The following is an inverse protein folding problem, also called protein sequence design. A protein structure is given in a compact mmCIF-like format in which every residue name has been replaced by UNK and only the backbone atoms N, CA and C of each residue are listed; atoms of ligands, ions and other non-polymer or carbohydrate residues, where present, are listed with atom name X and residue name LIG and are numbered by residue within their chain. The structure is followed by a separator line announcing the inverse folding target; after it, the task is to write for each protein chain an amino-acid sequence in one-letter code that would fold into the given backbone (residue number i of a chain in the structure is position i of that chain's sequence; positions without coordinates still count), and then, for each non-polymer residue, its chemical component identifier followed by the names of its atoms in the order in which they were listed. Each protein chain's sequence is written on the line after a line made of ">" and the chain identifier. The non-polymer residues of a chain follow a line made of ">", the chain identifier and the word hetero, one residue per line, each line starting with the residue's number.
data_IF_537745538964
#
_entry.id   IF_537745538964
#
_cell.length_a   1.000
_cell.length_b   1.000
_cell.length_c   1.000
_cell.angle_alpha   90.00
_cell.angle_beta   90.00
_cell.angle_gamma   90.00
#
_symmetry.space_group_name_H-M   'P 1'
#
loop_
_entity.id
_entity.type
_entity.pdbx_description
1 polymer ?
#
# COMPACT_ATOMS: atom_id res chain seq x y z
N UNK A 1 -0.99 5.02 20.63
CA UNK A 1 -0.21 5.37 19.24
C UNK A 1 -0.24 6.76 19.13
N UNK A 2 -1.41 8.02 19.52
CA UNK A 2 -1.17 8.71 19.10
C UNK A 2 -0.67 9.62 20.33
N UNK A 3 -0.89 9.24 21.52
CA UNK A 3 -0.26 9.70 23.15
C UNK A 3 1.23 9.54 23.21
N UNK A 4 1.66 8.17 23.36
CA UNK A 4 3.31 7.92 22.73
C UNK A 4 4.03 8.94 21.70
N UNK A 5 3.51 8.95 20.39
CA UNK A 5 4.08 10.07 19.51
C UNK A 5 4.18 11.36 20.06
N UNK A 6 2.89 11.63 20.78
CA UNK A 6 3.33 13.12 21.20
C UNK A 6 4.37 13.71 22.42
N UNK A 7 4.16 12.45 23.17
CA UNK A 7 5.67 12.74 24.20
C UNK A 7 6.55 12.46 23.78
N UNK A 8 6.73 11.51 22.80
CA UNK A 8 8.31 11.50 21.96
C UNK A 8 8.35 12.50 20.72
N UNK A 9 7.36 13.15 19.93
CA UNK A 9 7.76 14.02 18.96
C UNK A 9 6.73 15.41 19.25
N UNK A 10 6.57 16.01 20.07
CA UNK A 10 5.52 17.17 20.60
C UNK A 10 5.60 18.10 19.29
N UNK A 11 6.76 18.26 18.77
CA UNK A 11 6.50 18.91 17.13
C UNK A 11 5.85 18.34 15.94
N UNK A 12 5.26 17.62 16.16
CA UNK A 12 5.43 16.49 14.57
C UNK A 12 3.65 16.72 14.36
N UNK A 13 3.12 17.14 13.01
CA UNK A 13 2.02 16.61 12.59
C UNK A 13 1.54 15.21 12.91
N UNK A 14 -0.07 15.36 13.18
CA UNK A 14 -0.80 13.66 12.92
C UNK A 14 -1.97 13.60 12.24
N UNK A 15 -1.80 12.75 11.53
CA UNK A 15 -3.20 12.43 10.64
C UNK A 15 -3.69 11.26 10.53
N UNK A 16 -4.74 10.73 11.34
CA UNK A 16 -5.32 9.90 11.87
C UNK A 16 -6.62 9.54 11.31
N UNK A 17 -7.33 8.38 10.78
CA UNK A 17 -8.23 7.49 10.61
C UNK A 17 -9.56 7.75 11.81
N UNK A 18 -8.98 7.86 12.65
CA UNK A 18 -10.32 7.75 14.06
C UNK A 18 -10.22 8.92 14.07
N UNK A 19 -10.41 9.90 13.38
CA UNK A 19 -10.25 11.82 14.10
C UNK A 19 -8.76 12.33 14.50
N UNK A 20 -7.98 11.34 15.00
CA UNK A 20 -6.76 11.75 15.35
C UNK A 20 -5.88 12.88 14.39
N UNK A 21 -6.20 14.09 14.63
CA UNK A 21 -4.98 14.94 13.40
C UNK A 21 -5.33 16.19 14.48
N UNK A 22 -3.48 16.68 14.52
CA UNK A 22 -3.00 17.53 15.41
C UNK A 22 -1.98 18.22 14.27
N UNK A 23 -2.13 19.43 13.99
CA UNK A 23 -1.48 20.42 13.32
C UNK A 23 0.44 20.18 14.13
N UNK A 24 1.59 20.30 13.35
CA UNK A 24 3.03 20.24 13.91
C UNK A 24 3.67 21.42 13.33
N UNK A 25 4.55 21.97 13.99
CA UNK A 25 5.82 22.93 13.10
C UNK A 25 7.15 22.07 12.66
N UNK A 26 7.49 20.89 12.83
CA UNK A 26 8.81 20.55 12.73
C UNK A 26 8.99 19.87 10.85
N UNK A 27 7.90 19.76 10.33
CA UNK A 27 7.76 19.15 8.97
C UNK A 27 7.57 17.95 8.93
N UNK A 28 7.58 17.40 9.92
CA UNK A 28 7.07 16.18 10.06
C UNK A 28 5.48 16.00 10.42
N UNK A 29 4.95 15.08 9.26
CA UNK A 29 3.70 14.01 9.42
C UNK A 29 3.80 13.19 9.50
N UNK A 30 2.89 12.87 10.65
CA UNK A 30 2.75 11.00 10.84
C UNK A 30 1.17 10.71 10.60
N UNK A 31 0.91 9.96 9.16
CA UNK A 31 -0.03 9.23 9.35
C UNK A 31 -0.38 7.78 9.55
N UNK A 32 -1.57 7.67 10.74
CA UNK A 32 -2.05 6.53 11.29
C UNK A 32 -3.61 5.94 10.57
N UNK A 33 -2.86 4.72 10.99
CA UNK A 33 -4.33 3.85 10.92
C UNK A 33 -4.29 3.04 11.55
N UNK A 34 -5.22 2.85 12.52
CA UNK A 34 -5.32 1.95 13.95
C UNK A 34 -5.71 0.59 13.28
N UNK A 35 -6.12 0.01 12.01
CA UNK A 35 -7.01 -1.11 12.14
C UNK A 35 -7.61 -0.81 10.60
N UNK A 36 -6.05 -1.04 9.42
CA UNK A 36 -6.53 -1.64 8.19
C UNK A 36 -7.34 -2.25 7.84
N UNK A 37 -7.75 -2.78 6.87
CA UNK A 37 -8.69 -4.25 7.27
C UNK A 37 -10.07 -4.03 8.07
N UNK A 38 -10.42 -2.99 8.33
CA UNK A 38 -11.67 -2.97 9.55
C UNK A 38 -12.88 -3.99 9.22
N UNK A 39 -12.98 -4.42 8.04
CA UNK A 39 -14.16 -5.49 7.87
C UNK A 39 -13.17 -6.78 7.74
N UNK A 40 -12.21 -6.91 7.59
CA UNK A 40 -11.58 -8.13 7.96
C UNK A 40 -11.49 -8.53 9.42
N UNK A 41 -11.13 -7.42 10.30
CA UNK A 41 -11.19 -7.33 11.60
C UNK A 41 -12.50 -8.00 12.18
N UNK A 42 -13.35 -6.84 11.85
CA UNK A 42 -14.74 -7.42 12.34
C UNK A 42 -15.33 -8.79 11.67
N UNK A 43 -14.70 -9.20 10.41
CA UNK A 43 -15.59 -10.24 10.44
C UNK A 43 -14.21 -11.58 10.75
N UNK A 44 -13.58 -11.29 11.74
CA UNK A 44 -12.45 -12.03 11.91
C UNK A 44 -11.50 -12.78 11.32
N UNK A 45 -11.42 -12.25 10.05
CA UNK A 45 -10.54 -12.58 9.04
C UNK A 45 -9.02 -12.01 9.05
N UNK A 46 -8.08 -12.79 9.44
CA UNK A 46 -6.62 -12.51 10.09
C UNK A 46 -5.95 -11.76 8.77
N UNK A 47 -6.33 -11.02 8.64
CA UNK A 47 -6.00 -9.79 7.07
C UNK A 47 -6.30 -8.40 7.43
N UNK A 48 -6.11 -7.97 8.53
CA UNK A 48 -5.56 -6.72 9.10
C UNK A 48 -4.28 -6.24 9.40
N UNK A 49 -4.11 -4.64 9.66
CA UNK A 49 -2.88 -4.27 10.40
C UNK A 49 -3.04 -2.91 10.67
N UNK A 50 -2.24 -2.90 11.72
CA UNK A 50 -1.70 -1.25 12.50
C UNK A 50 -0.47 -0.49 11.26
N UNK A 51 -0.63 0.33 10.63
CA UNK A 51 -0.36 1.20 9.43
C UNK A 51 0.25 2.47 10.27
N UNK A 52 1.47 2.90 10.45
CA UNK A 52 2.05 4.05 10.52
C UNK A 52 3.28 4.61 9.86
N UNK A 53 3.53 5.64 9.15
CA UNK A 53 3.98 6.29 8.18
C UNK A 53 4.45 7.42 9.10
N UNK A 54 5.26 8.19 8.29
CA UNK A 54 5.82 9.60 8.53
C UNK A 54 6.00 10.45 7.24
N UNK A 55 5.57 11.41 6.71
CA UNK A 55 6.29 11.55 6.01
C UNK A 55 7.14 13.29 6.39
N UNK A 56 7.96 13.82 5.49
CA UNK A 56 8.88 14.75 4.95
C UNK A 56 8.49 16.13 4.15
N UNK A 57 9.35 16.92 3.49
CA UNK A 57 9.12 17.64 2.66
C UNK A 57 9.47 16.90 1.31
N UNK A 58 10.31 15.72 1.72
CA UNK A 58 10.88 14.85 0.62
C UNK A 58 9.53 13.60 -0.09
N UNK A 59 8.71 13.43 0.75
CA UNK A 59 8.03 12.55 0.73
C UNK A 59 7.66 11.63 1.79
N UNK A 60 7.38 9.94 1.66
CA UNK A 60 7.50 8.89 2.66
C UNK A 60 9.40 8.83 3.60
N UNK A 61 9.51 9.01 4.76
CA UNK A 61 10.22 9.02 5.39
C UNK A 61 10.66 7.94 6.07
N UNK A 62 9.74 7.36 6.93
CA UNK A 62 9.39 5.90 7.93
C UNK A 62 8.50 5.49 7.43
N UNK A 63 8.39 4.01 7.70
CA UNK A 63 6.84 3.31 7.56
C UNK A 63 6.93 1.92 8.41
N UNK A 64 5.94 1.81 9.42
CA UNK A 64 5.83 0.36 10.27
C UNK A 64 4.20 -0.02 9.66
N UNK A 65 4.34 -1.20 9.77
CA UNK A 65 3.10 -1.81 9.02
C UNK A 65 3.18 -3.36 10.02
N UNK A 66 2.49 -3.48 11.22
CA UNK A 66 2.07 -4.67 11.94
C UNK A 66 0.86 -5.43 11.54
N UNK A 67 1.10 -6.56 10.73
CA UNK A 67 -0.41 -7.51 10.46
C UNK A 67 -0.04 -8.22 12.23
N UNK A 68 -0.82 -8.46 13.12
CA UNK A 68 -0.69 -9.05 14.48
C UNK A 68 -1.38 -10.86 14.35
N UNK A 69 -2.47 -10.93 13.14
CA UNK A 69 -2.65 -11.98 12.96
C UNK A 69 -1.37 -13.11 12.11
N UNK A 70 -0.94 -12.43 11.26
CA UNK A 70 0.10 -12.96 10.48
C UNK A 70 1.78 -12.93 11.51
N UNK A 71 1.50 -12.23 12.86
CA UNK A 71 2.98 -12.15 13.37
C UNK A 71 4.24 -11.87 12.85
N UNK A 72 3.55 -10.35 11.99
CA UNK A 72 4.61 -10.06 10.85
C UNK A 72 4.62 -8.57 11.07
N UNK A 73 5.86 -7.85 11.26
CA UNK A 73 6.69 -6.64 11.56
C UNK A 73 6.94 -6.19 9.96
N UNK A 74 6.49 -5.62 9.46
CA UNK A 74 7.13 -4.85 8.67
C UNK A 74 8.23 -3.27 8.53
N UNK A 75 8.79 -2.99 8.48
CA UNK A 75 9.49 -1.94 8.56
C UNK A 75 10.42 -1.00 7.33
N UNK A 76 10.55 -0.02 7.40
CA UNK A 76 11.53 0.79 6.37
C UNK A 76 11.89 2.36 6.67
N UNK A 77 12.99 2.66 6.57
CA UNK A 77 13.32 4.05 6.43
C UNK A 77 14.24 4.45 5.26
N UNK A 78 13.71 5.55 4.48
CA UNK A 78 14.34 5.99 3.01
C UNK A 78 16.00 6.10 3.45
N UNK A 79 16.10 4.86 2.13
CA UNK A 79 17.79 4.62 1.92
C UNK A 79 18.11 3.83 3.11
N UNK A 80 17.42 3.26 3.90
CA UNK A 80 17.77 2.01 4.89
C UNK A 80 17.64 0.75 4.67
N UNK A 81 16.24 0.64 3.25
CA UNK A 81 15.92 -0.94 2.51
C UNK A 81 14.67 -1.02 3.36
N UNK A 82 14.31 -2.11 3.51
CA UNK A 82 13.11 -2.79 4.08
C UNK A 82 13.60 -4.04 4.63
N UNK A 83 12.65 -4.26 6.10
CA UNK A 83 12.60 -5.60 6.84
C UNK A 83 11.28 -5.87 7.28
N UNK A 84 11.13 -7.50 7.11
CA UNK A 84 10.20 -7.99 7.91
C UNK A 84 10.64 -8.86 9.11
N UNK A 85 10.11 -8.82 10.52
CA UNK A 85 10.82 -9.15 11.32
C UNK A 85 11.89 -8.31 11.52
N UNK A 86 12.47 -7.81 11.88
CA UNK A 86 13.92 -7.33 11.63
C UNK A 86 14.88 -7.98 10.33
N UNK A 87 14.11 -8.98 9.29
CA UNK A 87 14.84 -9.56 8.42
C UNK A 87 15.05 -9.26 7.16
N UNK A 88 16.23 -8.84 6.16
CA UNK A 88 15.36 -8.04 5.03
C UNK A 88 15.01 -8.47 4.34
N UNK A 89 13.97 -8.13 3.33
CA UNK A 89 12.76 -8.08 1.91
C UNK A 89 13.45 -7.43 0.73
N UNK A 90 12.80 -8.25 -0.33
CA UNK A 90 12.83 -7.71 -1.46
C UNK A 90 12.01 -7.83 -2.40
N UNK A 91 11.40 -7.02 -2.99
CA UNK A 91 10.29 -7.08 -4.18
C UNK A 91 10.96 -8.45 -4.89
N UNK A 92 9.88 -9.48 -5.74
CA UNK A 92 10.28 -10.38 -6.35
C UNK A 92 11.14 -9.99 -7.93
N UNK A 93 12.03 -10.58 -8.50
CA UNK A 93 11.96 -10.40 -9.74
C UNK A 93 11.19 -10.95 -10.75
N UNK A 94 9.96 -10.62 -11.47
CA UNK A 94 9.67 -10.89 -12.18
C UNK A 94 9.08 -9.85 -13.44
N UNK A 95 9.98 -10.73 -15.11
CA UNK A 95 9.51 -10.25 -16.11
C UNK A 95 8.71 -10.36 -16.98
N UNK A 96 7.53 -11.18 -16.69
CA UNK A 96 6.61 -12.05 -17.45
C UNK A 96 5.19 -11.57 -16.45
N UNK A 97 4.64 -10.65 -17.62
CA UNK A 97 3.01 -10.40 -16.71
C UNK A 97 2.14 -11.54 -16.57
N UNK A 98 1.82 -12.48 -17.67
CA UNK A 98 1.33 -13.91 -17.21
C UNK A 98 1.55 -15.14 -15.98
N UNK A 99 2.72 -14.45 -15.76
CA UNK A 99 3.49 -15.16 -14.90
C UNK A 99 3.01 -14.30 -13.20
N UNK A 100 2.38 -12.98 -13.49
CA UNK A 100 2.36 -12.16 -12.61
C UNK A 100 1.09 -12.45 -11.55
N UNK A 101 0.87 -12.80 -10.03
CA UNK A 101 0.27 -12.65 -8.84
C UNK A 101 0.23 -11.03 -8.86
N UNK A 102 -1.11 -11.18 -8.87
CA UNK A 102 -1.49 -9.45 -8.83
C UNK A 102 -2.72 -9.49 -7.48
N UNK A 103 -2.25 -7.98 -6.95
CA UNK A 103 -3.43 -7.80 -5.73
C UNK A 103 -3.65 -6.45 -5.89
N UNK A 104 -5.50 -6.54 -5.79
CA UNK A 104 -6.17 -5.35 -5.56
C UNK A 104 -7.22 -4.91 -4.35
N UNK A 105 -7.83 -4.09 -4.65
CA UNK A 105 -8.80 -3.54 -3.68
C UNK A 105 -10.37 -2.90 -4.52
N UNK A 106 -11.74 -2.80 -3.59
CA UNK A 106 -12.39 -2.15 -3.95
C UNK A 106 -13.29 -1.07 -3.43
N UNK A 107 -13.31 -0.10 -3.55
CA UNK A 107 -14.33 1.22 -2.97
C UNK A 107 -15.46 0.56 -2.43
N UNK A 108 -15.68 1.25 -1.16
CA UNK A 108 -16.79 0.86 -0.65
C UNK A 108 -17.79 1.88 -1.48
N UNK A 109 -17.75 2.23 -2.65
CA UNK A 109 -18.61 2.98 -3.04
C UNK A 109 -19.11 2.00 -4.38
N UNK A 110 -20.39 1.80 -4.16
CA UNK A 110 -21.17 1.01 -5.45
C UNK A 110 -20.96 0.83 -6.86
N UNK A 111 -20.73 2.39 -7.12
CA UNK A 111 -20.55 2.83 -8.72
C UNK A 111 -19.24 3.24 -9.18
N UNK A 112 -18.33 3.01 -7.98
CA UNK A 112 -16.84 2.93 -8.56
C UNK A 112 -16.39 1.65 -8.40
N UNK A 113 -16.99 0.35 -7.35
CA UNK A 113 -17.23 -0.63 -7.51
C UNK A 113 -17.13 -1.42 -8.30
N UNK A 114 -18.24 -1.25 -9.54
CA UNK A 114 -18.63 -1.35 -10.83
C UNK A 114 -17.34 -1.47 -11.51
N UNK A 115 -17.07 0.00 -12.02
CA UNK A 115 -15.83 -0.29 -12.44
C UNK A 115 -14.22 -0.99 -12.27
N UNK A 116 -14.09 -0.75 -11.14
CA UNK A 116 -12.96 -2.16 -10.67
C UNK A 116 -13.74 -3.40 -10.64
N UNK A 117 -14.36 -3.63 -10.70
CA UNK A 117 -14.97 -5.48 -11.61
C UNK A 117 -14.77 -5.27 -12.58
N UNK A 118 -15.47 -4.40 -13.99
CA UNK A 118 -15.22 -4.56 -15.11
C UNK A 118 -13.27 -4.29 -15.39
N UNK A 119 -12.47 -3.80 -14.50
CA UNK A 119 -10.94 -3.89 -14.89
C UNK A 119 -10.60 -5.37 -14.99
N UNK A 120 -10.95 -5.64 -13.75
CA UNK A 120 -10.51 -6.54 -12.98
C UNK A 120 -10.97 -8.11 -14.09
N UNK A 121 -11.98 -8.17 -14.74
CA UNK A 121 -12.75 -8.87 -15.62
C UNK A 121 -11.81 -8.52 -16.85
N UNK A 122 -11.16 -7.92 -17.67
CA UNK A 122 -10.41 -7.76 -18.58
C UNK A 122 -9.09 -8.26 -17.99
N UNK A 123 -8.69 -8.07 -17.01
CA UNK A 123 -7.19 -7.64 -17.25
C UNK A 123 -7.48 -9.80 -16.10
N UNK A 124 -7.84 -10.39 -15.56
CA UNK A 124 -7.69 -11.51 -14.86
C UNK A 124 -7.20 -12.74 -16.06
N UNK A 125 -7.16 -12.75 -17.39
CA UNK A 125 -6.99 -13.29 -18.58
C UNK A 125 -5.25 -13.56 -18.99
N UNK A 126 -5.04 -12.28 -18.56
CA UNK A 126 -3.44 -11.76 -18.99
C UNK A 126 -2.58 -11.94 -17.78
N UNK A 127 -2.89 -11.67 -16.17
CA UNK A 127 -1.70 -12.50 -15.46
C UNK A 127 -2.18 -13.78 -14.88
N UNK A 128 -1.34 -14.33 -14.07
CA UNK A 128 -1.56 -15.69 -13.56
C UNK A 128 -2.45 -15.67 -12.93
N UNK A 129 -2.71 -14.65 -11.74
CA UNK A 129 -3.81 -14.94 -10.69
C UNK A 129 -4.23 -13.64 -10.31
N UNK A 130 -5.01 -13.52 -9.72
CA UNK A 130 -5.52 -11.98 -8.58
C UNK A 130 -5.92 -12.04 -7.30
N UNK A 131 -5.65 -11.30 -6.61
CA UNK A 131 -5.97 -11.61 -5.28
C UNK A 131 -6.65 -10.37 -4.64
N UNK A 132 -7.29 -10.49 -3.67
CA UNK A 132 -8.46 -9.22 -2.90
C UNK A 132 -8.19 -9.57 -1.49
N UNK A 133 -6.97 -9.12 -0.99
CA UNK A 133 -7.47 -9.30 1.14
C UNK A 133 -7.85 -8.13 1.66
N UNK A 134 -7.74 -7.16 1.25
CA UNK A 134 -8.60 -5.76 1.86
C UNK A 134 -8.18 -5.03 3.04
N UNK A 135 -6.84 -5.41 2.98
CA UNK A 135 -5.98 -4.79 3.65
C UNK A 135 -4.79 -3.29 2.50
N UNK A 136 -4.89 -2.56 2.57
CA UNK A 136 -3.98 -1.71 1.51
C UNK A 136 -2.37 -2.06 2.23
N UNK A 137 -2.21 -1.85 3.38
CA UNK A 137 -1.00 -1.40 3.99
C UNK A 137 -0.11 -2.78 3.68
N UNK A 138 -1.01 -3.69 4.22
CA UNK A 138 -0.54 -5.27 3.83
C UNK A 138 -0.56 -5.74 2.15
N UNK A 139 -1.23 -5.29 1.44
CA UNK A 139 -0.92 -6.15 -0.09
C UNK A 139 0.04 -4.92 -0.44
N UNK A 140 0.89 -3.60 0.03
CA UNK A 140 1.89 -3.10 -0.68
C UNK A 140 2.92 -3.87 0.27
N UNK A 141 2.85 -4.50 1.42
CA UNK A 141 3.92 -5.38 2.22
C UNK A 141 4.15 -6.51 1.67
N UNK A 142 2.92 -7.09 1.19
CA UNK A 142 3.47 -8.61 0.68
C UNK A 142 4.01 -8.00 -1.09
N UNK A 143 4.23 -7.03 -1.61
CA UNK A 143 4.98 -6.54 -2.79
C UNK A 143 5.74 -6.77 -2.30
N UNK A 144 6.48 -5.72 -0.90
CA UNK A 144 7.95 -5.92 -0.69
C UNK A 144 8.81 -6.61 -0.26
N UNK A 145 7.55 -8.22 -0.16
CA UNK A 145 8.65 -9.20 0.58
C UNK A 145 8.14 -10.33 -0.73
N UNK A 146 7.85 -9.97 -2.03
CA UNK A 146 7.47 -10.64 -3.09
C UNK A 146 6.95 -11.81 -3.12
N UNK A 147 5.50 -11.81 -2.21
CA UNK A 147 4.41 -12.36 -2.41
C UNK A 147 3.68 -12.47 -3.40
N UNK A 148 3.40 -10.73 -3.72
CA UNK A 148 2.90 -10.69 -5.13
C UNK A 148 3.87 -9.68 -5.91
N UNK A 149 3.70 -9.94 -7.47
CA UNK A 149 3.91 -9.18 -8.56
C UNK A 149 3.73 -7.48 -8.35
N UNK A 150 2.46 -7.55 -8.16
CA UNK A 150 1.94 -5.94 -8.59
C UNK A 150 0.73 -5.72 -7.24
N UNK A 151 0.32 -4.67 -6.85
CA UNK A 151 -0.77 -4.52 -6.54
C UNK A 151 -1.35 -2.68 -6.73
N UNK A 152 -2.43 -3.05 -6.73
CA UNK A 152 -2.78 -1.89 -7.81
C UNK A 152 -4.64 -1.66 -6.80
N UNK A 153 -4.57 0.08 -6.54
CA UNK A 153 -6.18 0.33 -5.29
C UNK A 153 -6.27 1.88 -5.85
N UNK A 154 -7.71 2.22 -6.29
CA UNK A 154 -7.92 3.44 -6.43
C UNK A 154 -8.85 3.97 -4.71
N UNK A 155 -8.95 5.30 -3.93
CA UNK A 155 -9.75 6.13 -3.73
C UNK A 155 -8.98 5.44 -2.24
N UNK A 156 -8.03 5.05 -1.75
CA UNK A 156 -7.61 5.19 -0.62
C UNK A 156 -6.95 6.58 0.22
N UNK A 157 -6.87 6.39 1.45
CA UNK A 157 -6.43 7.69 2.12
C UNK A 157 -4.63 7.93 2.53
N UNK A 158 -4.19 8.46 3.22
CA UNK A 158 -2.82 8.68 3.00
C UNK A 158 -2.33 7.56 4.27
N UNK A 159 -3.50 7.29 5.37
CA UNK A 159 -2.76 6.63 6.87
C UNK A 159 -2.76 4.88 5.87
N UNK A 160 -3.33 4.94 5.16
CA UNK A 160 -3.56 3.49 4.13
C UNK A 160 -2.38 2.82 3.13
N UNK A 161 -1.91 4.37 2.78
CA UNK A 161 -0.66 4.27 2.01
C UNK A 161 0.74 4.35 2.21
N UNK A 162 1.16 5.71 3.37
CA UNK A 162 2.53 6.09 3.88
C UNK A 162 3.13 5.02 4.29
N UNK A 163 3.04 4.32 4.93
CA UNK A 163 3.57 3.18 5.63
C UNK A 163 4.07 1.88 4.51
N UNK A 164 3.14 1.19 3.98
CA UNK A 164 2.91 0.34 2.87
C UNK A 164 3.98 0.97 1.63
N UNK A 165 3.99 2.28 1.32
CA UNK A 165 4.27 2.91 0.48
C UNK A 165 6.28 2.83 0.28
N UNK A 166 6.35 3.76 1.20
CA UNK A 166 8.00 3.47 1.46
C UNK A 166 8.42 1.90 2.11
N UNK A 167 8.09 1.14 2.52
CA UNK A 167 8.52 -0.55 2.91
C UNK A 167 8.47 -1.10 0.97
N UNK A 168 7.79 -0.87 0.12
CA UNK A 168 7.63 -1.37 -0.50
C UNK A 168 8.78 -0.49 -2.02
N UNK A 169 8.41 0.53 -1.61
CA UNK A 169 9.95 1.05 -2.25
C UNK A 169 11.09 1.28 -2.02
N UNK A 170 11.09 0.62 -0.60
CA UNK A 170 12.80 0.64 0.06
C UNK A 170 13.09 -1.29 -0.16
N UNK A 171 11.82 -1.91 -0.40
CA UNK A 171 11.91 -3.40 -1.12
C UNK A 171 12.31 -3.42 -2.70
N UNK A 172 12.95 -2.44 -3.48
CA UNK A 172 12.79 -2.45 -4.07
C UNK A 172 11.77 -2.43 -5.74
N UNK A 173 10.58 -2.15 -5.04
CA UNK A 173 9.04 -2.12 -5.94
C UNK A 173 8.83 -0.84 -6.88
N UNK A 174 8.48 -0.73 -7.68
CA UNK A 174 8.08 0.61 -8.05
C UNK A 174 6.67 1.38 -7.87
N UNK A 175 6.62 2.39 -7.14
CA UNK A 175 5.10 2.52 -6.62
C UNK A 175 4.76 3.94 -7.01
N UNK A 176 4.09 4.21 -7.71
CA UNK A 176 3.20 5.13 -8.57
C UNK A 176 1.91 5.13 -8.68
N UNK A 177 1.30 6.40 -9.45
CA UNK A 177 -0.05 6.28 -10.11
C UNK A 177 -0.24 5.31 -11.04
N UNK A 178 -1.18 5.17 -11.63
CA UNK A 178 -1.64 4.40 -13.03
C UNK A 178 -1.08 4.46 -14.16
N UNK A 179 -0.58 6.17 -14.61
CA UNK A 179 0.57 7.02 -15.44
C UNK A 179 1.98 6.91 -15.47
N UNK A 180 2.36 6.08 -14.66
CA UNK A 180 3.70 6.01 -13.89
C UNK A 180 4.02 7.49 -13.27
N UNK A 181 3.53 8.38 -12.94
CA UNK A 181 3.39 9.54 -12.07
C UNK A 181 3.60 9.20 -10.70
N UNK A 182 3.84 10.49 -9.79
CA UNK A 182 3.77 10.28 -8.13
C UNK A 182 2.11 9.77 -7.71
N UNK A 183 2.38 8.39 -6.68
CA UNK A 183 1.55 8.00 -6.01
C UNK A 183 1.01 9.15 -5.00
N UNK A 184 -0.75 8.97 -5.54
CA UNK A 184 -1.66 9.97 -4.82
C UNK A 184 -2.87 9.02 -4.14
N UNK A 185 -3.41 9.28 -3.29
CA UNK A 185 -4.94 8.63 -2.87
C UNK A 185 -5.95 8.31 -4.09
N UNK A 186 -5.40 8.63 -4.95
CA UNK A 186 -6.70 8.75 -5.61
C UNK A 186 -6.02 7.38 -6.38
N UNK A 187 -5.04 6.86 -6.82
CA UNK A 187 -4.30 5.77 -7.76
C UNK A 187 -3.09 5.30 -6.66
N UNK A 188 -2.80 4.21 -6.54
CA UNK A 188 -1.52 3.52 -6.20
C UNK A 188 -1.61 2.18 -7.13
N UNK A 189 0.10 1.92 -7.56
CA UNK A 189 0.45 0.99 -8.28
C UNK A 189 1.64 0.45 -7.29
N UNK A 190 2.19 -0.47 -7.11
CA UNK A 190 3.24 -0.97 -6.61
C UNK A 190 3.66 -2.35 -7.23
N UNK A 191 4.64 -2.04 -8.07
CA UNK A 191 4.62 -3.28 -9.07
C UNK A 191 6.43 -3.76 -8.72
N UNK A 192 6.73 -5.09 -9.14
CA UNK A 192 8.54 -5.32 -9.32
C UNK A 192 8.92 -4.42 -10.38
N UNK A 193 10.38 -4.27 -10.56
CA UNK A 193 10.21 -3.11 -12.02
C UNK A 193 9.73 -3.91 -13.05
N UNK A 194 10.51 -5.42 -13.60
CA UNK A 194 10.17 -6.22 -14.67
C UNK A 194 9.09 -6.35 -15.16
N UNK A 195 7.88 -5.81 -14.69
CA UNK A 195 6.52 -5.85 -15.05
C UNK A 195 5.83 -4.29 -14.75
N UNK A 196 6.16 -3.82 -14.03
CA UNK A 196 5.58 -2.12 -14.06
C UNK A 196 4.84 -1.44 -15.05
N UNK A 197 5.60 -1.52 -16.27
CA UNK A 197 4.95 -0.98 -17.31
C UNK A 197 4.04 -1.72 -18.04
N UNK A 198 4.59 -3.05 -18.13
CA UNK A 198 3.04 -3.84 -18.51
C UNK A 198 1.71 -3.35 -17.79
N UNK A 199 1.88 -3.75 -16.56
CA UNK A 199 0.80 -3.69 -15.69
C UNK A 199 0.19 -2.12 -15.86
N UNK A 200 0.79 -1.20 -16.10
CA UNK A 200 0.39 0.18 -16.53
C UNK A 200 -0.38 -0.08 -17.70
N UNK A 201 0.22 -0.52 -18.50
CA UNK A 201 -0.61 -0.32 -20.09
C UNK A 201 -2.04 -1.69 -19.51
N UNK A 202 -1.72 -2.29 -18.71
CA UNK A 202 -2.85 -3.80 -18.57
C UNK A 202 -4.09 -2.82 -18.02
N UNK A 203 -4.11 -2.04 -16.77
CA UNK A 203 -4.64 -0.95 -16.26
C UNK A 203 -5.19 -0.28 -17.17
N UNK A 204 -4.79 1.00 -18.33
CA UNK A 204 -5.10 1.19 -18.97
C UNK A 204 -5.90 1.14 -20.37
N UNK A 205 -5.88 -0.01 -20.73
CA UNK A 205 -6.81 -1.35 -21.50
C UNK A 205 -8.01 -1.27 -20.98
N UNK A 206 -7.68 -1.79 -19.61
CA UNK A 206 -9.05 -2.75 -18.95
C UNK A 206 -10.16 -0.99 -18.43
N UNK A 207 -9.72 -0.18 -18.68
CA UNK A 207 -10.32 1.08 -17.99
C UNK A 207 -11.11 1.78 -19.14
N UNK A 208 -10.89 1.88 -20.57
CA UNK A 208 -11.73 2.29 -21.45
C UNK A 208 -12.50 1.42 -21.84
N UNK A 209 -13.79 2.27 -21.13
CA UNK A 209 -15.21 1.95 -22.35
C UNK A 209 -15.10 1.74 -23.29
N UNK A 210 -15.36 0.16 -23.95
CA UNK A 210 -15.75 -0.13 -25.51
C UNK A 210 -17.11 1.17 -26.05
#
# INVERSE_FOLDING_TARGET
>A
ITTGLHELRPLDAIIGEEGASRSGTSGITWHIDPIDGTSNFYFDIPMWAVSIGAVDAHGPLVGAVYAPALGEMFTAARGQGATCNGMPISCRENTVLTDALVCTGYSYRVHERKQHAQRVARMVTEIRDIRRFGAAAIDLCFVASGRFDAYFEEHLHSWDLIAGQIIASEAGAIVTDYAGGPVTPRQVLAATPGIQGAVIDLIARSTKDE
#
